data_IF_989423796275
#
_entry.id   IF_989423796275
#
_cell.length_a   1.000
_cell.length_b   1.000
_cell.length_c   1.000
_cell.angle_alpha   90.00
_cell.angle_beta   90.00
_cell.angle_gamma   90.00
#
_symmetry.space_group_name_H-M   'P 1'
#
loop_
_entity.id
_entity.type
_entity.pdbx_description
1 polymer ?
#
# COMPACT_ATOMS: atom_id res chain seq x y z
N UNK A 1 10.35 23.98 31.88
CA UNK A 1 9.78 22.97 33.37
C UNK A 1 10.68 22.58 33.27
N UNK A 2 10.79 22.21 35.17
CA UNK A 2 11.81 21.53 35.48
C UNK A 2 11.41 19.78 35.37
N UNK A 3 12.41 18.66 34.68
CA UNK A 3 11.80 17.41 34.69
C UNK A 3 10.68 17.13 35.97
N UNK A 4 10.90 17.53 36.75
CA UNK A 4 10.31 16.93 38.18
C UNK A 4 8.64 17.68 38.12
N UNK A 5 8.68 18.74 37.54
CA UNK A 5 7.12 19.75 37.43
C UNK A 5 6.32 18.15 36.32
N UNK A 6 7.12 18.03 35.11
CA UNK A 6 6.55 17.38 33.88
C UNK A 6 6.01 15.78 34.73
N UNK A 7 6.74 15.48 35.33
CA UNK A 7 7.02 13.70 36.10
C UNK A 7 5.01 14.16 36.77
N UNK A 8 5.43 15.30 37.68
CA UNK A 8 3.91 15.33 38.75
C UNK A 8 3.26 15.85 37.99
N UNK A 9 3.25 16.18 36.55
CA UNK A 9 1.81 17.24 36.07
C UNK A 9 1.13 14.97 35.07
N UNK A 10 1.88 14.81 34.49
CA UNK A 10 1.33 13.59 33.92
C UNK A 10 0.98 12.58 35.06
N UNK A 11 1.73 12.28 36.62
CA UNK A 11 1.35 11.18 37.62
C UNK A 11 -0.32 11.97 37.97
N UNK A 12 -0.20 13.10 37.89
CA UNK A 12 -1.61 13.79 38.35
C UNK A 12 -2.29 13.67 37.02
N UNK A 13 -2.41 13.56 35.97
CA UNK A 13 -3.19 13.57 34.73
C UNK A 13 -3.68 11.81 34.81
N UNK A 14 -2.62 11.24 35.34
CA UNK A 14 -3.00 9.95 35.35
C UNK A 14 -4.35 9.61 36.03
N UNK A 15 -3.81 9.96 37.42
CA UNK A 15 -4.65 9.90 38.61
C UNK A 15 -6.10 10.25 38.47
N UNK A 16 -6.04 11.50 37.37
CA UNK A 16 -7.46 12.01 37.31
C UNK A 16 -7.95 10.97 35.85
N UNK A 17 -7.09 10.64 35.00
CA UNK A 17 -7.89 9.41 33.82
C UNK A 17 -8.57 8.09 35.17
N UNK A 18 -7.50 7.77 35.34
CA UNK A 18 -7.60 6.70 36.83
C UNK A 18 -9.14 6.91 37.28
N UNK A 19 -9.01 7.85 37.85
CA UNK A 19 -10.51 8.35 38.99
C UNK A 19 -11.71 8.40 37.77
N UNK A 20 -11.66 8.91 36.87
CA UNK A 20 -13.02 8.99 35.68
C UNK A 20 -13.57 7.21 35.45
N UNK A 21 -12.31 6.52 35.43
CA UNK A 21 -12.80 4.74 35.39
C UNK A 21 -13.60 4.56 36.69
N UNK A 22 -13.21 5.42 37.84
CA UNK A 22 -14.47 4.75 39.01
C UNK A 22 -16.09 4.99 38.54
N UNK A 23 -15.97 6.90 38.44
CA UNK A 23 -17.00 7.58 38.21
C UNK A 23 -17.95 6.99 36.85
N UNK A 24 -17.85 6.11 35.72
CA UNK A 24 -18.15 6.10 34.51
C UNK A 24 -18.82 4.47 35.09
N UNK A 25 -20.00 4.97 34.92
CA UNK A 25 -21.48 3.55 34.67
C UNK A 25 -21.94 3.67 33.56
N UNK A 26 -22.63 2.33 33.45
CA UNK A 26 -23.61 1.82 32.27
C UNK A 26 -24.64 2.42 31.98
N UNK A 27 -25.27 3.22 31.01
CA UNK A 27 -26.27 4.03 30.33
C UNK A 27 -26.93 3.46 29.08
N UNK A 28 -27.80 4.01 29.13
CA UNK A 28 -28.21 3.54 27.17
C UNK A 28 -28.02 4.96 26.92
N UNK A 29 -26.93 4.64 25.58
CA UNK A 29 -27.00 5.55 24.46
C UNK A 29 -28.15 5.82 23.49
N UNK A 30 -28.70 6.83 23.23
CA UNK A 30 -29.69 7.38 22.04
C UNK A 30 -29.77 6.20 20.90
N UNK A 31 -29.30 5.51 20.79
CA UNK A 31 -29.04 4.23 19.98
C UNK A 31 -29.81 3.13 20.62
N UNK A 32 -30.47 2.90 21.85
CA UNK A 32 -30.81 1.95 23.20
C UNK A 32 -29.46 1.02 23.11
N UNK A 33 -28.63 1.26 22.83
CA UNK A 33 -27.48 0.09 23.11
C UNK A 33 -26.95 0.77 24.54
N UNK A 34 -26.24 -0.63 25.09
CA UNK A 34 -25.70 -0.12 26.83
C UNK A 34 -24.02 0.15 26.31
N UNK A 35 -23.78 1.72 27.05
CA UNK A 35 -22.30 2.15 26.55
C UNK A 35 -21.88 2.39 28.08
N UNK A 36 -20.70 2.67 28.01
CA UNK A 36 -19.83 2.82 29.82
C UNK A 36 -19.36 4.22 29.56
N UNK A 37 -20.01 5.40 30.19
CA UNK A 37 -19.40 5.92 30.49
C UNK A 37 -19.82 7.36 31.79
N UNK A 38 -19.85 8.26 31.29
CA UNK A 38 -20.51 9.58 32.26
C UNK A 38 -21.45 10.42 31.54
N UNK A 39 -22.72 10.47 32.45
CA UNK A 39 -23.82 11.13 32.06
C UNK A 39 -24.18 12.20 33.12
N UNK A 40 -23.97 13.51 32.48
CA UNK A 40 -24.57 14.33 33.76
C UNK A 40 -25.89 15.46 32.64
N UNK A 41 -26.84 15.12 32.65
CA UNK A 41 -28.48 15.77 32.12
C UNK A 41 -27.95 15.71 30.98
N UNK A 42 -28.09 16.79 30.16
CA UNK A 42 -27.74 16.22 28.17
C UNK A 42 -26.27 15.12 27.81
N UNK A 43 -25.42 15.95 28.66
CA UNK A 43 -23.71 15.83 28.46
C UNK A 43 -23.51 14.33 28.94
N UNK A 44 -23.16 13.75 27.34
CA UNK A 44 -22.73 12.06 27.77
C UNK A 44 -21.18 12.29 27.13
N UNK A 45 -20.64 11.10 28.25
CA UNK A 45 -18.78 11.09 27.31
C UNK A 45 -18.66 9.55 27.64
N UNK A 46 -18.19 8.87 26.63
CA UNK A 46 -18.01 7.09 26.84
C UNK A 46 -16.46 7.16 27.22
N UNK A 47 -16.78 6.78 28.14
CA UNK A 47 -15.23 6.35 29.07
C UNK A 47 -15.65 5.03 29.71
N UNK A 48 -14.48 4.24 29.38
CA UNK A 48 -14.00 2.62 30.13
C UNK A 48 -14.62 2.25 31.55
N UNK A 49 -15.30 1.76 31.99
CA UNK A 49 -14.91 1.74 33.45
C UNK A 49 -13.79 1.05 34.35
N UNK A 50 -13.79 1.14 35.42
CA UNK A 50 -12.65 0.52 36.00
C UNK A 50 -11.80 -0.72 35.67
N UNK A 51 -13.15 -1.92 35.53
CA UNK A 51 -13.45 -3.36 34.85
C UNK A 51 -12.94 -3.61 33.53
N UNK A 52 -13.59 -2.70 32.50
CA UNK A 52 -12.95 -2.41 31.33
C UNK A 52 -11.80 -2.49 30.88
N UNK A 53 -10.74 -1.78 31.99
CA UNK A 53 -9.22 -1.66 31.67
C UNK A 53 -9.11 -3.07 32.34
N UNK A 54 -9.42 -3.26 33.32
CA UNK A 54 -8.44 -4.42 34.22
C UNK A 54 -9.14 -5.77 34.27
N UNK A 55 -10.53 -6.04 33.30
CA UNK A 55 -10.71 -7.00 32.86
C UNK A 55 -10.01 -7.72 32.05
N UNK A 56 -9.63 -8.85 32.20
CA UNK A 56 -9.18 -9.56 31.34
C UNK A 56 -10.13 -10.02 29.95
N UNK A 57 -10.72 -8.87 29.55
CA UNK A 57 -11.37 -9.29 28.19
C UNK A 57 -10.74 -11.00 27.52
N UNK A 58 -11.56 -11.83 27.53
CA UNK A 58 -10.80 -13.24 26.65
C UNK A 58 -10.58 -12.48 25.36
N UNK A 59 -9.46 -13.14 24.82
CA UNK A 59 -9.10 -12.25 23.23
C UNK A 59 -10.22 -12.70 22.79
N UNK A 60 -10.89 -12.67 22.23
CA UNK A 60 -12.07 -13.18 21.21
C UNK A 60 -10.97 -13.29 19.84
N UNK A 61 -10.21 -14.25 19.87
CA UNK A 61 -9.70 -14.59 18.90
C UNK A 61 -10.01 -14.81 17.92
N UNK A 62 -10.36 -13.70 16.71
CA UNK A 62 -10.87 -13.87 15.18
C UNK A 62 -10.15 -14.92 14.82
N UNK A 63 -10.15 -16.42 14.75
CA UNK A 63 -9.48 -17.56 14.31
C UNK A 63 -9.71 -17.19 12.62
N UNK A 64 -10.26 -16.57 12.21
CA UNK A 64 -10.70 -15.92 10.63
C UNK A 64 -9.17 -15.33 10.00
N UNK A 65 -9.22 -14.07 11.05
CA UNK A 65 -8.72 -13.24 11.19
C UNK A 65 -7.21 -14.23 11.48
N UNK A 66 -6.97 -14.82 12.07
CA UNK A 66 -5.86 -15.57 12.41
C UNK A 66 -5.33 -16.38 11.39
N UNK A 67 -5.85 -16.46 10.99
CA UNK A 67 -6.36 -17.61 9.17
C UNK A 67 -5.45 -16.97 7.98
N UNK A 68 -6.04 -15.92 8.25
CA UNK A 68 -5.50 -15.36 7.10
C UNK A 68 -4.10 -14.52 7.46
N UNK A 69 -4.16 -13.98 8.75
CA UNK A 69 -2.53 -13.65 9.15
C UNK A 69 -1.32 -14.82 9.17
N UNK A 70 -2.00 -16.07 9.02
CA UNK A 70 -1.69 -17.28 8.57
C UNK A 70 -0.99 -18.21 7.36
N UNK A 71 -1.48 -16.97 6.79
CA UNK A 71 -1.29 -17.37 4.94
C UNK A 71 -2.63 -18.58 4.50
N UNK A 72 -3.44 -19.11 5.37
CA UNK A 72 -4.16 -20.18 5.43
C UNK A 72 -5.56 -19.30 4.56
N UNK A 73 -6.01 -20.34 3.76
CA UNK A 73 -7.30 -19.87 3.10
C UNK A 73 -8.08 -19.81 4.27
N UNK A 74 -9.34 -18.83 4.41
CA UNK A 74 -10.37 -19.60 5.60
C UNK A 74 -11.31 -20.07 4.47
N UNK A 75 -11.70 -20.98 5.34
CA UNK A 75 -12.85 -22.00 4.75
C UNK A 75 -13.83 -20.69 5.13
N UNK A 76 -14.64 -20.21 3.75
CA UNK A 76 -15.83 -19.88 3.55
C UNK A 76 -17.15 -20.68 4.07
N UNK A 77 -16.69 -21.86 4.93
CA UNK A 77 -17.88 -22.70 4.55
C UNK A 77 -18.71 -22.56 5.94
N UNK A 78 -18.89 -21.80 6.88
CA UNK A 78 -19.18 -21.58 8.66
C UNK A 78 -19.09 -20.27 8.55
N UNK A 79 -19.82 -19.15 7.95
CA UNK A 79 -20.49 -18.23 9.10
C UNK A 79 -21.78 -18.42 9.16
N UNK A 80 -21.84 -18.82 10.59
CA UNK A 80 -23.34 -18.74 11.57
C UNK A 80 -23.15 -17.20 12.03
N UNK A 81 -24.14 -16.56 11.21
CA UNK A 81 -24.71 -15.12 12.01
C UNK A 81 -25.03 -15.20 12.96
N UNK A 82 -24.78 -14.65 14.13
CA UNK A 82 -25.58 -14.62 15.46
C UNK A 82 -26.71 -13.39 15.66
N UNK A 83 -26.94 -12.77 14.74
CA UNK A 83 -28.26 -12.13 14.21
C UNK A 83 -29.02 -12.65 13.36
N UNK A 84 -30.19 -12.94 13.25
CA UNK A 84 -31.26 -13.53 13.26
C UNK A 84 -31.73 -12.79 12.04
N UNK A 85 -31.62 -13.47 10.61
CA UNK A 85 -32.73 -13.73 9.22
C UNK A 85 -31.35 -14.30 8.12
N UNK A 86 -31.60 -15.49 8.10
CA UNK A 86 -30.63 -16.21 7.11
C UNK A 86 -30.84 -15.67 5.49
N UNK A 87 -30.10 -14.98 5.05
CA UNK A 87 -30.07 -15.46 3.94
C UNK A 87 -28.49 -15.90 3.33
N UNK A 88 -28.90 -16.95 2.33
CA UNK A 88 -27.98 -17.45 1.89
C UNK A 88 -26.82 -17.46 0.91
N UNK A 89 -26.47 -17.26 1.61
CA UNK A 89 -24.70 -16.66 0.40
C UNK A 89 -23.94 -17.81 0.13
N UNK A 90 -24.81 -18.22 -1.09
CA UNK A 90 -24.65 -19.23 -2.44
C UNK A 90 -23.08 -19.26 -2.78
N UNK A 91 -22.38 -20.14 -2.31
CA UNK A 91 -20.66 -20.64 -3.01
C UNK A 91 -20.89 -21.00 -4.09
N UNK A 92 -20.68 -20.20 -5.11
CA UNK A 92 -20.55 -19.41 -5.89
C UNK A 92 -19.00 -19.24 -6.55
N UNK A 93 -18.08 -20.12 -6.81
CA UNK A 93 -16.90 -19.71 -7.30
C UNK A 93 -17.04 -18.69 -8.49
N UNK A 94 -17.10 -17.11 -8.56
CA UNK A 94 -17.05 -16.39 -9.33
C UNK A 94 -16.10 -16.92 -10.69
N UNK A 95 -16.72 -17.60 -11.34
CA UNK A 95 -15.88 -17.78 -12.84
C UNK A 95 -16.39 -16.70 -13.77
N UNK A 96 -15.72 -16.14 -14.20
CA UNK A 96 -15.89 -14.67 -15.00
C UNK A 96 -16.02 -15.31 -16.62
N UNK A 97 -17.29 -15.17 -17.09
CA UNK A 97 -17.25 -15.98 -18.13
C UNK A 97 -16.43 -15.30 -19.53
N UNK A 98 -15.69 -15.94 -20.70
CA UNK A 98 -15.31 -15.26 -21.42
C UNK A 98 -16.01 -14.85 -22.19
N UNK A 99 -17.53 -14.76 -21.94
CA UNK A 99 -18.51 -13.90 -22.88
C UNK A 99 -19.64 -13.38 -21.59
N UNK A 100 -19.25 -11.77 -21.80
CA UNK A 100 -20.63 -11.02 -20.68
C UNK A 100 -21.72 -10.83 -21.14
N UNK A 101 -22.53 -12.10 -22.48
CA UNK A 101 -23.75 -12.39 -22.64
C UNK A 101 -23.48 -13.49 -21.82
N UNK A 102 -23.39 -14.01 -21.18
CA UNK A 102 -23.03 -15.29 -20.34
C UNK A 102 -23.77 -15.07 -18.48
N UNK A 103 -23.77 -13.65 -18.38
CA UNK A 103 -23.87 -13.27 -16.35
C UNK A 103 -25.05 -14.21 -16.25
N UNK A 104 -25.05 -14.94 -14.95
CA UNK A 104 -25.88 -15.27 -13.84
C UNK A 104 -26.79 -14.66 -14.10
N UNK A 105 -28.54 -15.10 -14.78
CA UNK A 105 -29.28 -14.14 -14.17
C UNK A 105 -29.73 -13.51 -12.96
N UNK A 106 -28.68 -13.54 -11.83
CA UNK A 106 -28.56 -13.23 -10.23
C UNK A 106 -28.10 -12.32 -11.00
N UNK A 107 -27.09 -11.70 -11.75
CA UNK A 107 -26.41 -10.50 -12.06
C UNK A 107 -26.73 -9.99 -13.15
N UNK A 108 -27.58 -10.44 -13.84
CA UNK A 108 -28.35 -9.94 -14.65
C UNK A 108 -29.53 -8.86 -14.39
N UNK A 109 -30.01 -9.68 -12.97
CA UNK A 109 -31.40 -8.87 -12.50
C UNK A 109 -30.77 -8.06 -11.29
N UNK A 110 -29.54 -8.38 -11.38
CA UNK A 110 -29.06 -6.97 -10.36
C UNK A 110 -28.72 -5.71 -11.18
N UNK A 111 -28.10 -6.16 -12.25
CA UNK A 111 -27.40 -4.77 -13.23
C UNK A 111 -28.89 -4.60 -13.97
N UNK A 112 -30.00 -4.83 -14.46
CA UNK A 112 -30.61 -4.26 -14.78
C UNK A 112 -31.88 -4.08 -14.72
N UNK A 113 -31.81 -3.85 -12.87
CA UNK A 113 -33.01 -3.21 -12.22
C UNK A 113 -32.55 -1.64 -12.20
N UNK A 114 -33.80 -1.23 -12.76
CA UNK A 114 -34.19 0.73 -13.60
C UNK A 114 -33.96 0.65 -11.63
N UNK A 115 -33.05 2.25 -11.58
CA UNK A 115 -33.28 3.57 -10.90
C UNK A 115 -32.92 2.67 -9.53
N UNK A 116 -31.80 1.86 -8.86
CA UNK A 116 -32.57 1.62 -7.53
C UNK A 116 -32.92 2.86 -6.40
N UNK A 117 -33.80 2.66 -6.08
CA UNK A 117 -34.63 3.12 -5.02
C UNK A 117 -33.35 4.09 -3.98
N UNK A 118 -33.44 5.64 -4.13
CA UNK A 118 -32.40 5.92 -2.72
C UNK A 118 -33.19 5.67 -1.30
N UNK A 119 -32.63 4.46 -1.08
CA UNK A 119 -32.82 3.76 -0.10
C UNK A 119 -31.25 4.23 0.95
N UNK A 120 -31.24 5.67 1.43
CA UNK A 120 -30.39 5.81 2.36
C UNK A 120 -30.28 4.45 3.30
N UNK A 121 -28.86 4.70 3.59
CA UNK A 121 -28.75 3.99 4.90
C UNK A 121 -28.50 2.08 4.05
N UNK A 122 -27.97 1.41 3.48
CA UNK A 122 -27.42 0.20 3.15
C UNK A 122 -25.80 0.53 3.29
N UNK A 123 -25.17 0.26 4.42
CA UNK A 123 -23.71 0.16 4.48
C UNK A 123 -23.26 -0.72 3.35
N UNK A 124 -22.06 -0.36 2.49
CA UNK A 124 -21.39 -0.92 1.70
C UNK A 124 -21.95 -0.88 0.38
N UNK A 125 -22.52 -0.01 0.00
CA UNK A 125 -23.54 0.38 -1.43
C UNK A 125 -22.22 0.69 -2.15
N UNK A 126 -22.19 0.73 -3.30
CA UNK A 126 -21.33 1.00 -4.39
C UNK A 126 -22.05 2.15 -5.23
N UNK A 127 -21.86 3.33 -5.40
CA UNK A 127 -22.08 4.02 -6.32
C UNK A 127 -21.17 3.99 -7.60
N UNK A 128 -21.94 4.02 -8.85
CA UNK A 128 -20.93 3.83 -9.89
C UNK A 128 -21.44 5.26 -10.69
N UNK A 129 -20.73 6.36 -11.46
CA UNK A 129 -20.42 7.04 -12.19
C UNK A 129 -21.14 7.14 -13.25
N UNK A 130 -21.84 5.87 -13.66
CA UNK A 130 -22.28 4.87 -15.02
C UNK A 130 -22.97 4.02 -14.87
N UNK A 131 -24.05 3.53 -15.61
CA UNK A 131 -24.39 2.23 -15.33
C UNK A 131 -23.31 1.29 -15.05
N UNK A 132 -24.18 0.47 -13.68
CA UNK A 132 -22.59 -0.39 -12.98
C UNK A 132 -22.07 -1.61 -14.33
N UNK A 133 -23.10 -2.06 -15.66
CA UNK A 133 -23.15 -2.64 -15.96
C UNK A 133 -21.91 -2.46 -17.25
N UNK A 134 -22.17 -1.55 -17.65
CA UNK A 134 -21.10 -0.55 -18.48
C UNK A 134 -19.80 -0.10 -18.07
N UNK A 135 -19.96 0.39 -16.78
CA UNK A 135 -18.47 0.39 -15.84
C UNK A 135 -17.87 -0.76 -15.50
N UNK A 136 -18.58 -1.96 -15.03
CA UNK A 136 -17.51 -3.16 -15.24
C UNK A 136 -17.47 -4.02 -16.22
N UNK A 137 -17.98 -3.57 -17.42
CA UNK A 137 -17.75 -4.46 -18.84
C UNK A 137 -16.32 -3.26 -19.18
N UNK A 138 -16.07 -2.17 -18.98
CA UNK A 138 -14.85 -1.03 -19.42
C UNK A 138 -13.60 -1.80 -18.33
N UNK A 139 -14.21 -2.57 -17.03
CA UNK A 139 -12.99 -2.42 -16.48
C UNK A 139 -12.37 -3.48 -16.64
N UNK A 140 -13.17 -5.01 -16.63
CA UNK A 140 -13.32 -6.00 -17.16
C UNK A 140 -12.18 -6.11 -18.62
N UNK A 141 -12.57 -5.30 -19.90
CA UNK A 141 -11.86 -5.10 -20.32
C UNK A 141 -10.21 -4.69 -20.56
N UNK A 142 -9.98 -3.56 -19.52
CA UNK A 142 -9.26 -3.10 -18.90
C UNK A 142 -8.43 -4.14 -18.55
N UNK A 143 -8.58 -4.92 -18.02
CA UNK A 143 -8.05 -5.61 -16.73
C UNK A 143 -7.45 -6.74 -17.48
N UNK A 144 -8.27 -7.46 -18.57
CA UNK A 144 -8.36 -8.36 -19.52
C UNK A 144 -6.89 -8.38 -20.80
N UNK A 145 -6.48 -7.01 -20.63
CA UNK A 145 -5.07 -6.64 -21.89
C UNK A 145 -4.34 -7.56 -21.46
N UNK A 146 -3.24 -7.78 -21.77
CA UNK A 146 -1.81 -8.70 -21.87
C UNK A 146 -1.20 -7.89 -20.88
N UNK A 147 -1.26 -6.69 -20.70
CA UNK A 147 -0.60 -5.53 -19.62
C UNK A 147 -1.50 -4.82 -19.06
N UNK A 148 -2.10 -4.65 -17.42
CA UNK A 148 -2.87 -4.15 -17.42
C UNK A 148 -1.85 -3.32 -15.76
N UNK A 149 -1.89 -1.94 -15.38
CA UNK A 149 -1.50 -1.34 -14.60
C UNK A 149 -2.37 -0.58 -13.69
N UNK A 150 -2.89 -0.56 -12.26
CA UNK A 150 -3.53 -0.01 -11.26
C UNK A 150 -2.11 0.39 -10.35
N UNK A 151 -2.40 1.63 -10.21
CA UNK A 151 -1.84 2.75 -9.14
C UNK A 151 -2.57 2.78 -8.01
N UNK A 152 -2.99 2.66 -6.98
CA UNK A 152 -3.03 2.61 -5.89
C UNK A 152 -2.69 3.76 -4.76
N UNK A 153 -3.24 4.74 -4.97
CA UNK A 153 -2.55 6.11 -4.14
C UNK A 153 -3.84 5.91 -3.28
N UNK A 154 -2.83 6.38 -1.80
CA UNK A 154 -3.72 6.33 -0.35
C UNK A 154 -2.98 7.04 0.16
N UNK A 155 -3.38 7.29 1.80
CA UNK A 155 -2.85 7.21 3.33
C UNK A 155 -1.97 6.30 3.59
N UNK A 156 -1.98 6.61 5.06
CA UNK A 156 -1.15 5.60 6.07
C UNK A 156 -2.19 4.17 6.25
N UNK A 157 -3.24 4.16 5.71
CA UNK A 157 -3.98 3.01 5.51
C UNK A 157 -3.73 1.64 4.83
N UNK A 158 -3.16 2.38 3.84
CA UNK A 158 -2.79 1.20 2.71
C UNK A 158 -1.13 1.13 3.27
N UNK A 159 -0.61 1.65 3.74
CA UNK A 159 1.27 1.43 4.40
C UNK A 159 1.24 -0.30 4.53
N UNK A 160 2.26 -0.28 4.43
CA UNK A 160 2.69 -2.05 4.76
C UNK A 160 2.42 -2.88 3.95
N UNK A 161 1.16 -2.30 2.86
CA UNK A 161 1.16 -2.81 1.49
C UNK A 161 0.01 -4.51 1.51
N UNK A 162 -1.15 -4.20 2.96
CA UNK A 162 -1.85 -5.12 3.39
C UNK A 162 -3.17 -5.31 2.14
N UNK A 163 -3.61 -3.97 2.25
CA UNK A 163 -4.75 -3.83 1.51
C UNK A 163 -4.93 -4.09 -0.20
N UNK A 164 -3.64 -3.34 -0.75
CA UNK A 164 -3.31 -3.24 -2.01
C UNK A 164 -2.71 -5.14 -2.28
N UNK A 165 -1.94 -5.67 -1.39
CA UNK A 165 -1.79 -7.48 -1.68
C UNK A 165 -2.67 -7.82 -1.93
N UNK A 166 -3.55 -7.46 -0.75
CA UNK A 166 -5.12 -8.87 -1.00
C UNK A 166 -5.59 -8.54 -2.58
N UNK A 167 -5.55 -7.23 -2.84
CA UNK A 167 -6.52 -6.37 -4.28
C UNK A 167 -5.58 -7.53 -5.37
N UNK A 168 -4.37 -7.12 -5.16
CA UNK A 168 -3.31 -7.82 -6.33
C UNK A 168 -3.43 -9.11 -6.37
N UNK A 169 -3.50 -9.82 -4.84
CA UNK A 169 -3.65 -11.19 -4.84
C UNK A 169 -4.52 -11.80 -5.96
N UNK A 170 -5.87 -11.18 -5.60
CA UNK A 170 -7.47 -11.73 -6.40
C UNK A 170 -6.99 -11.02 -7.54
N UNK A 171 -7.00 -10.00 -7.86
CA UNK A 171 -6.49 -9.24 -9.68
C UNK A 171 -5.61 -10.23 -10.24
N UNK A 172 -4.55 -10.79 -10.07
CA UNK A 172 -3.32 -11.76 -10.51
C UNK A 172 -3.83 -13.15 -10.67
N UNK A 173 -5.03 -13.54 -9.65
CA UNK A 173 -5.58 -14.60 -9.34
C UNK A 173 -6.28 -15.08 -10.64
N UNK A 174 -7.16 -13.65 -11.39
CA UNK A 174 -8.15 -14.06 -12.22
C UNK A 174 -7.48 -13.84 -13.46
N UNK A 175 -6.49 -12.73 -13.59
CA UNK A 175 -6.29 -11.95 -14.81
C UNK A 175 -4.57 -12.44 -15.40
N UNK A 176 -3.92 -12.96 -14.35
CA UNK A 176 -2.35 -13.20 -14.55
C UNK A 176 -1.74 -12.20 -14.09
N UNK A 177 -0.45 -12.30 -13.92
CA UNK A 177 0.40 -11.85 -13.54
C UNK A 177 1.18 -12.41 -12.17
N UNK A 178 2.20 -11.42 -11.76
CA UNK A 178 2.88 -11.61 -10.37
C UNK A 178 3.63 -10.78 -10.08
N UNK A 179 4.16 -10.51 -8.79
CA UNK A 179 4.89 -9.92 -8.33
C UNK A 179 4.48 -8.75 -7.29
N UNK A 180 4.97 -8.09 -6.40
CA UNK A 180 4.47 -6.93 -5.58
C UNK A 180 4.32 -5.50 -6.15
N UNK A 181 4.75 -5.42 -7.25
CA UNK A 181 4.46 -4.04 -7.66
C UNK A 181 5.32 -3.13 -7.60
N UNK A 182 5.44 -1.71 -7.25
CA UNK A 182 6.01 -0.91 -6.83
C UNK A 182 6.82 -0.71 -5.33
N UNK A 183 7.91 -0.10 -5.37
CA UNK A 183 8.36 0.36 -3.79
C UNK A 183 9.36 1.32 -4.20
N UNK A 184 9.91 2.32 -3.49
CA UNK A 184 10.64 3.03 -3.35
C UNK A 184 12.18 1.84 -3.14
N UNK A 185 13.65 2.77 -3.45
CA UNK A 185 15.11 1.80 -3.16
C UNK A 185 14.98 1.73 -1.35
N UNK A 186 14.52 3.18 -0.97
CA UNK A 186 14.75 2.94 0.36
C UNK A 186 13.37 3.31 1.01
N UNK A 187 12.79 1.97 1.76
CA UNK A 187 11.54 1.82 2.33
C UNK A 187 11.78 2.36 3.55
N UNK A 188 10.69 2.93 4.19
CA UNK A 188 10.25 3.42 5.56
C UNK A 188 9.85 2.52 6.23
N UNK A 189 9.00 1.51 5.66
CA UNK A 189 8.41 0.49 6.08
C UNK A 189 8.96 -0.69 5.67
N UNK A 190 8.46 -1.77 5.91
CA UNK A 190 8.63 -3.30 5.41
C UNK A 190 7.63 -3.91 4.45
N UNK A 191 7.53 -4.28 3.22
CA UNK A 191 6.68 -4.86 2.88
C UNK A 191 6.98 -6.66 2.91
N UNK A 192 5.70 -7.21 2.89
CA UNK A 192 5.35 -8.95 3.28
C UNK A 192 5.90 -9.12 1.99
N UNK A 193 5.68 -9.10 0.69
CA UNK A 193 5.88 -9.53 -0.20
C UNK A 193 7.58 -10.07 -0.98
N UNK A 194 8.07 -9.09 -0.11
CA UNK A 194 9.55 -8.99 -0.52
C UNK A 194 10.29 -8.65 0.59
N UNK A 195 11.63 -8.82 0.52
CA UNK A 195 12.56 -8.25 1.67
C UNK A 195 13.61 -7.71 0.80
N UNK A 196 13.87 -6.34 1.06
CA UNK A 196 14.43 -4.95 0.93
C UNK A 196 15.41 -4.84 1.91
N UNK A 197 17.07 -5.24 1.38
CA UNK A 197 17.62 -4.54 1.97
C UNK A 197 18.98 -3.47 1.26
N UNK A 198 19.25 -2.23 1.65
CA UNK A 198 19.73 -1.24 0.94
C UNK A 198 21.12 -1.00 1.75
N UNK A 199 22.35 -0.64 1.12
CA UNK A 199 23.24 -0.31 1.96
C UNK A 199 23.37 1.25 2.54
N UNK A 200 24.00 1.72 3.49
CA UNK A 200 23.68 2.68 4.62
C UNK A 200 23.36 4.19 3.52
N UNK A 201 24.05 4.42 2.51
CA UNK A 201 24.20 5.91 2.10
C UNK A 201 22.94 6.34 1.21
N UNK A 202 21.64 5.75 1.49
CA UNK A 202 20.41 5.86 0.84
C UNK A 202 20.08 7.38 1.44
N UNK A 203 19.34 8.41 0.77
CA UNK A 203 18.63 9.36 1.33
C UNK A 203 17.09 9.08 -0.15
N UNK A 204 16.53 9.59 0.97
CA UNK A 204 15.09 9.49 0.64
C UNK A 204 14.08 10.85 0.55
N UNK A 205 13.64 11.37 -0.47
CA UNK A 205 12.69 12.41 -0.02
C UNK A 205 11.58 12.35 -0.89
N UNK A 206 10.72 12.66 -0.01
CA UNK A 206 9.61 12.22 -0.17
C UNK A 206 8.10 13.52 -0.51
N UNK A 207 7.82 14.51 -0.90
CA UNK A 207 6.97 15.04 -1.54
C UNK A 207 5.56 15.52 -0.43
N UNK A 208 5.66 14.79 -0.02
CA UNK A 208 4.41 14.47 1.13
C UNK A 208 4.65 14.40 2.73
N UNK A 209 6.20 14.29 2.64
CA UNK A 209 6.97 14.49 3.82
C UNK A 209 6.76 15.73 4.27
N UNK A 210 5.82 15.91 5.23
CA UNK A 210 5.84 17.11 6.40
C UNK A 210 6.80 17.94 6.87
N UNK A 211 8.04 16.86 7.35
CA UNK A 211 9.10 17.40 8.14
C UNK A 211 10.27 18.19 7.05
N UNK A 212 10.63 16.93 6.26
CA UNK A 212 11.09 17.12 4.79
C UNK A 212 11.06 18.95 4.52
N UNK A 213 9.36 18.98 4.30
CA UNK A 213 8.82 20.16 3.93
C UNK A 213 9.26 21.59 4.95
N UNK A 214 9.21 21.09 5.76
CA UNK A 214 9.79 22.44 6.90
C UNK A 214 10.75 22.22 6.87
N UNK A 215 12.00 21.98 6.42
CA UNK A 215 13.14 21.75 7.23
C UNK A 215 13.78 22.34 5.87
N UNK A 216 13.15 22.38 4.30
CA UNK A 216 12.99 23.13 3.19
C UNK A 216 14.26 21.64 2.54
N UNK A 217 14.14 20.17 2.85
CA UNK A 217 15.44 19.27 2.37
C UNK A 217 14.15 18.77 1.80
N UNK A 218 13.88 19.66 0.88
CA UNK A 218 13.28 18.48 -0.82
C UNK A 218 13.73 18.85 -1.56
N UNK A 219 13.95 18.19 -2.96
CA UNK A 219 14.45 18.29 -4.15
C UNK A 219 14.28 19.72 -5.22
N UNK A 220 15.00 20.38 -5.17
CA UNK A 220 14.78 21.74 -6.03
C UNK A 220 14.14 21.45 -7.42
N UNK A 221 14.64 20.39 -8.30
CA UNK A 221 14.22 20.12 -9.28
C UNK A 221 12.08 19.65 -9.41
N UNK A 222 12.13 19.38 -8.03
CA UNK A 222 10.76 18.85 -8.30
C UNK A 222 9.97 17.84 -8.36
N UNK A 223 10.96 17.05 -9.47
CA UNK A 223 10.65 15.91 -10.31
C UNK A 223 10.79 14.60 -9.02
N UNK A 224 9.36 14.27 -8.65
CA UNK A 224 9.03 13.19 -8.06
C UNK A 224 8.44 12.12 -8.51
N UNK A 225 8.27 12.45 -9.50
CA UNK A 225 7.39 10.49 -10.65
C UNK A 225 5.94 10.59 -10.29
N UNK A 226 5.68 9.23 -10.50
CA UNK A 226 4.42 8.95 -10.14
C UNK A 226 4.33 8.94 -8.37
N UNK A 227 5.33 8.26 -7.83
CA UNK A 227 5.28 7.49 -6.72
C UNK A 227 5.26 8.72 -5.60
N UNK A 228 5.55 10.04 -6.07
CA UNK A 228 5.82 11.05 -4.99
C UNK A 228 6.78 11.33 -4.11
N UNK A 229 8.44 10.40 -4.50
CA UNK A 229 9.03 9.87 -3.65
C UNK A 229 10.58 9.92 -4.64
N UNK A 230 11.47 9.78 -4.19
CA UNK A 230 12.89 10.07 -4.62
C UNK A 230 14.41 9.47 -3.60
N UNK A 231 14.85 8.31 -4.10
CA UNK A 231 16.02 8.04 -3.61
C UNK A 231 17.35 8.09 -4.65
N UNK A 232 18.07 8.57 -3.50
CA UNK A 232 19.88 8.63 -3.87
C UNK A 232 20.75 8.59 -2.96
N UNK A 233 21.40 7.94 -3.35
CA UNK A 233 23.13 7.91 -3.08
C UNK A 233 23.89 8.88 -2.24
N UNK A 234 23.39 9.84 -2.08
CA UNK A 234 24.24 11.35 -1.90
C UNK A 234 22.94 11.99 -1.30
N UNK A 235 23.38 12.88 -0.74
CA UNK A 235 22.23 14.18 -0.23
C UNK A 235 22.33 15.12 -1.17
N UNK A 236 20.85 15.37 -1.74
CA UNK A 236 20.59 16.27 -2.68
C UNK A 236 21.21 17.47 -2.57
N UNK A 237 21.55 18.09 -1.54
CA UNK A 237 22.57 19.40 -0.78
C UNK A 237 23.54 19.16 -0.48
N UNK A 238 24.55 19.83 -1.31
CA UNK A 238 25.92 19.67 -0.60
C UNK A 238 27.01 18.33 -0.69
N UNK A 239 26.31 17.44 -1.58
CA UNK A 239 27.28 16.63 -2.30
C UNK A 239 28.15 16.57 -2.36
N UNK A 240 29.31 15.85 -2.13
CA UNK A 240 30.44 15.49 -2.06
C UNK A 240 31.20 15.12 -3.20
N UNK A 241 32.24 15.49 -3.74
CA UNK A 241 33.06 14.61 -4.67
C UNK A 241 33.45 13.61 -4.62
N UNK A 242 33.53 12.87 -5.47
CA UNK A 242 34.14 11.25 -5.67
C UNK A 242 33.10 9.95 -5.80
N UNK A 243 34.19 9.23 -5.97
CA UNK A 243 33.14 8.43 -6.27
C UNK A 243 32.40 7.26 -5.31
N UNK A 244 31.71 7.24 -5.16
CA UNK A 244 30.06 6.98 -4.51
C UNK A 244 29.74 5.37 -5.34
N UNK A 245 29.60 4.70 -3.98
CA UNK A 245 28.84 3.30 -4.41
C UNK A 245 27.96 2.88 -3.66
N UNK A 246 26.66 2.27 -4.04
CA UNK A 246 25.45 2.40 -3.45
C UNK A 246 25.11 0.88 -3.93
N UNK A 247 23.88 0.27 -2.98
CA UNK A 247 23.33 -1.43 -3.57
C UNK A 247 21.82 -0.95 -2.80
N UNK A 248 21.48 -1.70 -3.22
CA UNK A 248 19.68 -2.74 -3.06
C UNK A 248 19.93 -3.88 -3.38
N UNK A 249 19.08 -4.68 -2.69
CA UNK A 249 19.29 -5.97 -2.38
C UNK A 249 17.55 -6.37 -2.55
N UNK A 250 17.01 -7.48 -3.16
CA UNK A 250 15.38 -7.29 -3.21
C UNK A 250 15.52 -9.60 -3.13
N UNK A 251 15.19 -9.72 -2.11
CA UNK A 251 14.54 -11.28 -2.03
C UNK A 251 12.96 -11.62 -2.01
N UNK A 252 12.76 -12.56 -2.83
CA UNK A 252 11.43 -12.94 -2.34
C UNK A 252 10.82 -12.99 -0.69
N UNK A 253 9.91 -12.95 -0.34
CA UNK A 253 9.50 -13.00 0.88
C UNK A 253 8.03 -14.50 1.11
N UNK A 254 8.41 -15.41 1.71
CA UNK A 254 7.44 -16.18 1.54
C UNK A 254 6.43 -16.31 3.02
N UNK A 255 5.94 -15.04 3.28
CA UNK A 255 5.33 -14.91 4.58
C UNK A 255 4.33 -14.68 4.26
N UNK A 256 3.77 -14.23 3.22
CA UNK A 256 2.01 -13.74 2.57
C UNK A 256 1.81 -14.55 1.12
N UNK A 257 1.51 -13.71 0.23
CA UNK A 257 0.67 -14.54 -1.23
C UNK A 257 1.78 -15.12 -1.79
N UNK A 258 2.02 -16.36 -2.12
CA UNK A 258 3.29 -16.99 -2.96
C UNK A 258 3.66 -15.96 -4.20
N UNK A 259 2.39 -15.80 -4.84
CA UNK A 259 1.99 -14.98 -6.59
C UNK A 259 2.98 -13.93 -6.04
N UNK A 260 2.81 -13.05 -5.03
CA UNK A 260 3.69 -11.79 -5.04
C UNK A 260 5.20 -11.56 -4.81
N UNK A 261 5.35 -12.76 -4.13
CA UNK A 261 7.13 -12.96 -4.48
C UNK A 261 7.36 -13.58 -5.23
N UNK A 262 6.82 -13.86 -6.27
CA UNK A 262 7.13 -14.00 -7.68
C UNK A 262 7.65 -13.20 -8.78
N UNK A 263 8.74 -13.20 -9.35
CA UNK A 263 8.66 -12.02 -10.35
C UNK A 263 9.29 -12.37 -11.76
N UNK A 264 9.52 -12.01 -13.01
CA UNK A 264 10.59 -11.84 -13.79
C UNK A 264 10.99 -10.89 -14.38
N UNK A 265 10.30 -9.58 -14.20
CA UNK A 265 10.98 -8.40 -14.34
C UNK A 265 11.21 -7.48 -13.61
N UNK A 266 12.23 -6.70 -13.48
CA UNK A 266 12.75 -5.80 -12.61
C UNK A 266 12.75 -4.23 -13.45
N UNK A 267 12.26 -3.34 -13.10
CA UNK A 267 12.48 -1.79 -13.67
C UNK A 267 12.79 -1.30 -12.31
N UNK A 268 13.51 -0.25 -12.76
CA UNK A 268 14.63 0.10 -12.40
C UNK A 268 14.52 1.67 -12.69
N UNK A 269 13.07 2.72 -12.16
CA UNK A 269 13.00 3.85 -12.56
C UNK A 269 13.55 5.47 -11.97
N UNK A 270 14.52 5.91 -13.17
CA UNK A 270 15.47 6.85 -12.63
C UNK A 270 15.66 8.23 -13.31
N UNK A 271 15.81 9.25 -13.17
CA UNK A 271 16.07 10.80 -14.03
C UNK A 271 17.11 11.56 -13.77
N UNK A 272 17.29 12.50 -14.26
CA UNK A 272 18.24 13.44 -13.42
C UNK A 272 19.72 12.46 -13.50
N UNK A 273 20.34 11.86 -14.30
CA UNK A 273 21.25 10.78 -14.40
C UNK A 273 22.36 12.25 -15.48
N UNK A 274 23.02 12.83 -14.94
CA UNK A 274 23.85 13.80 -15.75
C UNK A 274 25.34 12.93 -15.92
N UNK A 275 25.73 12.49 -15.22
CA UNK A 275 26.61 12.17 -15.54
C UNK A 275 27.01 10.00 -15.89
N UNK A 276 27.80 9.49 -15.93
CA UNK A 276 28.02 8.45 -16.26
C UNK A 276 27.76 7.22 -14.58
N UNK A 277 26.80 6.88 -14.91
CA UNK A 277 26.55 5.99 -13.65
C UNK A 277 26.78 4.41 -13.82
N UNK A 278 27.76 3.94 -13.51
CA UNK A 278 27.59 2.35 -13.67
C UNK A 278 26.46 1.63 -12.87
N UNK A 279 25.91 0.92 -13.51
CA UNK A 279 25.40 -0.39 -12.65
C UNK A 279 25.99 -1.48 -13.13
N UNK A 280 25.71 -2.54 -11.68
CA UNK A 280 26.36 -3.69 -11.82
C UNK A 280 25.22 -4.89 -11.25
N UNK A 281 24.60 -5.58 -11.82
CA UNK A 281 23.70 -6.57 -11.34
C UNK A 281 24.02 -7.98 -11.15
N UNK A 282 23.73 -8.34 -9.62
CA UNK A 282 24.32 -9.74 -9.15
C UNK A 282 22.83 -10.36 -8.70
N UNK A 283 22.57 -11.55 -9.63
CA UNK A 283 21.87 -12.57 -9.31
C UNK A 283 22.50 -13.82 -8.41
N UNK A 284 22.10 -14.24 -7.34
CA UNK A 284 22.12 -15.08 -6.12
C UNK A 284 23.79 -15.20 -5.93
N UNK A 285 24.43 -13.91 -5.66
CA UNK A 285 25.64 -13.27 -5.78
C UNK A 285 26.72 -13.41 -6.92
N UNK A 286 26.33 -13.99 -8.28
CA UNK A 286 26.97 -13.74 -9.37
C UNK A 286 26.72 -12.64 -10.17
N UNK A 287 27.85 -12.00 -10.83
CA UNK A 287 27.38 -11.17 -11.86
C UNK A 287 27.07 -11.46 -13.09
N UNK A 288 25.67 -10.90 -13.29
CA UNK A 288 24.83 -11.28 -14.61
C UNK A 288 24.79 -10.33 -15.46
N UNK A 289 25.23 -9.06 -15.13
CA UNK A 289 24.98 -7.79 -16.11
C UNK A 289 25.92 -6.54 -15.62
N UNK A 290 26.81 -5.79 -16.16
CA UNK A 290 27.41 -4.67 -16.19
C UNK A 290 27.31 -3.73 -17.45
N UNK A 291 26.45 -2.05 -16.58
CA UNK A 291 26.24 -1.58 -17.94
C UNK A 291 26.08 -0.31 -17.24
N UNK A 292 26.27 0.82 -18.07
CA UNK A 292 26.16 2.12 -17.82
C UNK A 292 25.00 2.88 -17.99
N UNK A 293 23.77 3.47 -17.35
CA UNK A 293 22.93 4.28 -17.15
C UNK A 293 23.15 5.58 -18.30
N UNK A 294 22.14 5.85 -19.19
CA UNK A 294 21.74 6.81 -19.47
C UNK A 294 21.66 8.20 -19.12
N UNK A 295 22.68 9.23 -19.17
CA UNK A 295 22.98 10.19 -18.76
C UNK A 295 22.95 11.29 -19.24
N UNK A 296 21.78 11.32 -19.64
CA UNK A 296 21.11 13.17 -20.33
C UNK A 296 19.85 13.59 -19.79
N UNK A 297 20.17 13.08 -18.34
CA UNK A 297 19.41 14.09 -17.85
C UNK A 297 18.01 13.72 -17.42
N UNK A 298 17.16 13.14 -19.07
CA UNK A 298 15.90 12.48 -18.90
C UNK A 298 15.59 11.71 -17.78
N UNK A 299 14.08 11.47 -17.90
CA UNK A 299 13.82 10.15 -17.33
C UNK A 299 13.51 8.89 -18.46
N UNK A 300 14.44 7.78 -17.49
CA UNK A 300 14.63 6.56 -18.11
C UNK A 300 14.14 5.47 -17.10
N UNK A 301 13.48 3.80 -17.59
CA UNK A 301 13.04 2.93 -17.21
C UNK A 301 14.43 1.94 -17.74
N UNK A 302 14.89 1.21 -16.69
CA UNK A 302 16.41 0.15 -16.94
C UNK A 302 15.90 -1.09 -16.50
N UNK A 303 15.22 -2.02 -17.31
CA UNK A 303 14.88 -3.34 -17.43
C UNK A 303 15.44 -4.49 -17.06
N UNK A 304 15.44 -5.07 -16.12
CA UNK A 304 16.03 -6.57 -16.11
C UNK A 304 14.69 -7.52 -16.56
N UNK A 305 15.23 -8.66 -17.12
CA UNK A 305 14.27 -9.68 -17.34
C UNK A 305 15.36 -10.89 -16.98
N UNK A 306 14.10 -12.16 -16.16
CA UNK A 306 14.58 -13.25 -15.49
C UNK A 306 13.96 -14.12 -16.18
N UNK A 307 14.78 -15.74 -16.24
CA UNK A 307 14.09 -16.86 -16.88
C UNK A 307 13.19 -18.07 -15.55
N UNK A 308 13.08 -17.01 -14.11
CA UNK A 308 12.65 -17.45 -13.37
C UNK A 308 12.94 -16.12 -12.01
N UNK A 309 12.20 -16.09 -10.96
CA UNK A 309 12.52 -15.29 -10.16
C UNK A 309 14.43 -15.99 -9.18
N UNK A 310 14.93 -14.32 -8.99
CA UNK A 310 16.10 -14.74 -8.20
C UNK A 310 15.53 -14.75 -6.84
N UNK A 311 16.53 -15.99 -6.38
CA UNK A 311 16.36 -15.93 -4.65
C UNK A 311 17.56 -14.83 -4.01
N UNK A 312 17.87 -13.86 -4.30
CA UNK A 312 18.68 -13.02 -4.18
C UNK A 312 19.36 -11.90 -5.65
N UNK A 313 18.35 -10.89 -5.60
CA UNK A 313 18.97 -10.13 -6.63
C UNK A 313 19.57 -8.34 -6.21
N UNK A 314 21.09 -8.61 -6.35
CA UNK A 314 21.25 -7.12 -5.69
C UNK A 314 22.01 -6.10 -7.01
N UNK A 315 21.98 -4.88 -6.48
CA UNK A 315 22.16 -4.05 -7.76
C UNK A 315 23.04 -2.83 -7.06
N UNK A 316 23.72 -2.71 -7.96
CA UNK A 316 24.66 -1.71 -7.56
C UNK A 316 24.85 -0.74 -8.41
N UNK A 317 25.25 0.45 -7.81
CA UNK A 317 25.51 1.44 -8.36
C UNK A 317 26.72 2.24 -8.35
N UNK A 318 27.15 2.58 -9.21
CA UNK A 318 28.87 3.95 -8.52
C UNK A 318 28.57 4.65 -9.71
N UNK A 319 29.04 5.78 -9.23
CA UNK A 319 29.35 7.35 -9.79
C UNK A 319 29.42 8.92 -9.30
N UNK A 320 29.92 9.18 -9.79
CA UNK A 320 30.44 10.44 -8.95
C UNK A 320 29.31 12.01 -8.48
N UNK A 321 28.37 11.47 -9.16
CA UNK A 321 26.93 12.12 -8.80
C UNK A 321 25.71 11.12 -9.09
N UNK A 322 24.74 11.18 -7.44
CA UNK A 322 23.92 10.33 -7.79
C UNK A 322 23.05 10.81 -8.60
N UNK A 323 22.25 9.84 -9.49
CA UNK A 323 20.75 9.65 -10.19
C UNK A 323 19.81 10.12 -9.39
N UNK A 324 18.44 10.79 -9.78
CA UNK A 324 17.40 10.59 -8.89
C UNK A 324 16.55 9.05 -9.32
N UNK A 325 16.35 8.05 -8.57
CA UNK A 325 15.75 6.93 -8.32
C UNK A 325 14.28 7.04 -7.71
N UNK A 326 13.38 7.05 -8.73
CA UNK A 326 11.70 7.32 -8.42
C UNK A 326 11.23 6.21 -8.00
N UNK A 327 11.86 4.57 -8.11
CA UNK A 327 11.44 3.39 -6.91
C UNK A 327 12.25 2.10 -8.25
N UNK A 328 11.61 1.22 -7.81
CA UNK A 328 11.70 -0.14 -8.49
C UNK A 328 9.88 -0.69 -8.85
N UNK A 329 9.81 -1.25 -9.71
CA UNK A 329 8.62 -2.29 -9.93
C UNK A 329 9.29 -3.19 -10.43
N UNK A 330 8.08 -3.86 -9.45
CA UNK A 330 9.00 -5.77 -9.53
C UNK A 330 7.65 -6.47 -9.58
N UNK A 331 7.31 -7.95 -11.08
CA UNK A 331 6.65 -8.20 -11.83
C UNK A 331 6.73 -8.98 -12.50
N UNK A 332 5.61 -9.55 -13.30
CA UNK A 332 5.89 -10.17 -15.33
C UNK A 332 5.45 -8.95 -16.07
N UNK A 333 6.11 -9.78 -16.74
CA UNK A 333 5.98 -8.56 -18.29
C UNK A 333 4.64 -8.72 -18.71
N UNK A 334 3.54 -9.39 -18.53
CA UNK A 334 1.94 -10.02 -18.46
C UNK A 334 1.16 -9.37 -17.55
N UNK A 335 -0.34 -9.75 -17.63
CA UNK A 335 -1.07 -9.83 -16.59
C UNK A 335 -1.22 -8.64 -15.83
N UNK A 336 -2.19 -8.33 -14.86
CA UNK A 336 -2.03 -7.29 -13.67
C UNK A 336 -0.65 -7.02 -12.50
N UNK A 337 -0.36 -5.90 -12.86
CA UNK A 337 0.00 -5.37 -11.80
C UNK A 337 -0.49 -4.10 -10.97
N UNK A 338 -0.30 -4.51 -9.43
CA UNK A 338 -1.16 -3.35 -9.13
C UNK A 338 -0.27 -2.68 -8.02
N UNK A 339 0.31 -1.01 -7.84
CA UNK A 339 0.79 -0.41 -6.98
C UNK A 339 0.95 0.01 -6.06
N UNK A 340 1.41 -0.05 -4.85
CA UNK A 340 0.61 0.77 -3.66
C UNK A 340 1.68 1.76 -3.31
N UNK A 341 0.67 3.09 -3.28
CA UNK A 341 1.50 4.12 -3.41
C UNK A 341 0.81 5.44 -2.05
N UNK A 342 1.40 4.36 -0.76
CA UNK A 342 1.16 5.47 0.55
C UNK A 342 1.89 6.69 0.64
N UNK A 343 0.81 7.62 0.61
CA UNK A 343 1.64 9.22 1.06
C UNK A 343 0.63 9.49 2.31
N UNK A 344 1.75 8.73 3.08
CA UNK A 344 1.08 9.39 4.58
C UNK A 344 1.01 11.00 5.25
N UNK A 345 -0.40 11.16 5.86
CA UNK A 345 -0.25 12.46 6.06
C UNK A 345 -0.78 13.14 4.45
N UNK A 346 -0.93 12.93 3.62
CA UNK A 346 -1.03 13.64 2.36
C UNK A 346 -2.65 13.13 1.48
N UNK A 347 -3.12 14.34 1.19
CA UNK A 347 -4.69 14.63 0.90
C UNK A 347 -4.46 14.41 -0.41
N UNK A 348 -2.92 13.97 -1.54
CA UNK A 348 -2.99 13.57 -3.02
C UNK A 348 -2.93 15.28 -3.51
N UNK A 349 -2.91 16.34 -2.80
CA UNK A 349 -2.53 17.47 -3.30
C UNK A 349 -1.13 17.63 -3.89
N UNK A 350 -0.39 16.97 -3.80
CA UNK A 350 0.87 17.24 -4.12
C UNK A 350 1.16 17.19 -5.42
N UNK A 351 0.54 16.19 -6.23
CA UNK A 351 0.21 14.96 -7.28
C UNK A 351 -0.12 16.26 -8.12
N UNK A 352 -1.00 17.16 -7.93
CA UNK A 352 -1.13 18.15 -8.89
C UNK A 352 0.40 19.15 -9.30
N UNK A 353 1.45 18.73 -8.96
CA UNK A 353 2.61 20.07 -8.95
C UNK A 353 3.83 19.18 -9.64
N UNK A 354 3.61 17.80 -9.85
CA UNK A 354 4.44 16.49 -10.17
C UNK A 354 4.42 16.74 -12.18
N UNK A 355 4.25 17.19 -13.33
CA UNK A 355 3.80 16.75 -14.18
C UNK A 355 4.55 15.98 -15.06
N UNK A 356 5.79 16.74 -15.30
CA UNK A 356 6.51 16.23 -16.30
C UNK A 356 7.44 15.12 -16.30
N UNK A 357 8.19 14.28 -14.91
CA UNK A 357 8.06 13.11 -14.85
C UNK A 357 7.33 12.06 -14.13
N UNK A 358 5.66 12.93 -14.12
CA UNK A 358 4.67 12.31 -13.95
C UNK A 358 4.10 11.19 -15.85
N UNK A 359 3.90 12.51 -16.18
CA UNK A 359 3.74 12.08 -17.70
C UNK A 359 4.78 11.30 -18.54
N UNK A 360 6.01 11.49 -17.90
CA UNK A 360 7.24 10.61 -18.82
C UNK A 360 7.26 9.15 -18.14
N UNK A 361 7.10 8.68 -16.70
CA UNK A 361 6.78 7.29 -16.02
C UNK A 361 5.01 6.74 -16.69
N UNK A 362 4.33 7.62 -16.84
CA UNK A 362 2.90 6.80 -16.96
C UNK A 362 2.96 6.88 -18.35
N UNK A 363 3.73 7.02 -19.55
CA UNK A 363 3.90 6.40 -20.53
C UNK A 363 4.82 5.18 -20.67
N UNK A 364 5.89 5.00 -20.07
CA UNK A 364 6.77 3.74 -19.56
C UNK A 364 6.21 2.80 -19.47
N UNK A 365 4.85 3.14 -18.06
CA UNK A 365 3.71 1.83 -17.57
C UNK A 365 2.88 1.36 -18.49
#
# INVERSE_FOLDING_TARGET
MSPKKIVIFMFGVLLSLLWLTFVSREYMDEENEVAHGIKIGSFQMKYPTFWDIFSRSERVTNDKAMAIIQGKEPDLAEVKDTMGTATMVNKHKFVFPEDMNQLPDSIGAFLSGGNPPLVSNVEGQIYYPEPAEDFVRKLHKKLSQPSCRILHYGDSKIEGDRITAYLRNGLQTLYGGTGPGYFPIKMPYGQRSIIEQTSGNWYRYALFNAEQRKNKDLLQNNQYGLYANVCRFAPARGETAGLKTASFTISPSHSYYNRLSQYNQVTIHYGNCTVPTLITVYEDNTEIRKDTLIADGAYHAYKLNFSATPKKLRVQFSSTKSPDFYGVTVGSTEGVQADNIPTRGDSGFHFTRIQDTYDAMSREL
#
